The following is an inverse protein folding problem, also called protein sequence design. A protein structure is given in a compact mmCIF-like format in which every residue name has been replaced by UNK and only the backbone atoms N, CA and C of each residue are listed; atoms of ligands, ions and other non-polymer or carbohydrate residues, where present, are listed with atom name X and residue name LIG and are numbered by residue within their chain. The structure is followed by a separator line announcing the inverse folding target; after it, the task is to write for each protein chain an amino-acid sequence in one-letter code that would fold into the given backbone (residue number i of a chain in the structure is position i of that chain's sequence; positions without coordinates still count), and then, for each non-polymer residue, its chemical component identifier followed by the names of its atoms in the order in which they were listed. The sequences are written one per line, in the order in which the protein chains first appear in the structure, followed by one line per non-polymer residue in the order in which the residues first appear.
data_IF_264588291309
#
_entry.id   IF_264588291309
#
_cell.length_a   1.000
_cell.length_b   1.000
_cell.length_c   1.000
_cell.angle_alpha   90.00
_cell.angle_beta   90.00
_cell.angle_gamma   90.00
#
_symmetry.space_group_name_H-M   'P 1'
#
loop_
_entity.id
_entity.type
_entity.pdbx_description
1 polymer ?
#
# COMPACT_ATOMS: atom_id res chain seq x y z
N UNK A 1 -27.20 -59.25 44.50
CA UNK A 1 -27.09 -58.04 46.08
C UNK A 1 -25.03 -58.37 45.66
N UNK A 2 -24.97 -56.55 45.17
CA UNK A 2 -23.87 -55.98 45.86
C UNK A 2 -23.52 -55.14 44.77
N UNK A 3 -24.04 -53.73 45.23
CA UNK A 3 -22.87 -52.60 44.51
C UNK A 3 -21.96 -52.26 44.79
N UNK A 4 -21.18 -51.77 43.76
CA UNK A 4 -20.01 -51.03 44.20
C UNK A 4 -20.44 -49.97 43.46
N UNK A 5 -19.64 -48.38 43.55
CA UNK A 5 -19.58 -47.46 44.05
C UNK A 5 -18.45 -47.18 43.57
N UNK A 6 -18.42 -45.92 42.80
CA UNK A 6 -17.41 -44.90 43.16
C UNK A 6 -16.00 -45.19 42.19
N UNK A 7 -15.00 -44.19 41.63
CA UNK A 7 -14.76 -43.00 41.31
C UNK A 7 -14.47 -42.56 40.07
N UNK A 8 -14.90 -41.07 40.02
CA UNK A 8 -14.58 -40.42 38.76
C UNK A 8 -13.64 -40.15 38.50
N UNK A 9 -12.46 -40.41 37.61
CA UNK A 9 -11.08 -39.45 37.22
C UNK A 9 -11.76 -38.42 36.24
N UNK A 10 -12.27 -37.59 35.67
CA UNK A 10 -12.57 -36.67 34.80
C UNK A 10 -10.76 -36.06 34.90
N UNK A 11 -10.25 -37.24 33.69
CA UNK A 11 -8.90 -36.37 32.67
C UNK A 11 -9.43 -35.43 32.74
N UNK A 12 -8.92 -34.06 33.38
CA UNK A 12 -9.14 -32.64 33.13
C UNK A 12 -8.45 -32.79 31.48
N UNK A 13 -8.80 -32.90 30.56
CA UNK A 13 -8.10 -32.53 29.34
C UNK A 13 -7.58 -30.79 29.22
N UNK A 14 -5.95 -30.58 29.39
CA UNK A 14 -5.30 -29.38 29.60
C UNK A 14 -5.52 -28.85 27.54
N UNK A 15 -6.62 -28.61 27.55
CA UNK A 15 -6.40 -27.54 26.70
C UNK A 15 -5.20 -26.67 26.30
N UNK A 16 -4.15 -27.44 26.16
CA UNK A 16 -2.99 -25.91 25.74
C UNK A 16 -3.47 -25.47 24.87
N UNK A 17 -3.92 -24.17 24.91
CA UNK A 17 -4.10 -23.05 24.14
C UNK A 17 -2.57 -22.85 23.33
N UNK A 18 -2.39 -23.33 22.16
CA UNK A 18 -1.03 -23.20 21.56
C UNK A 18 -1.17 -21.25 21.27
N UNK A 19 -0.25 -20.55 21.99
CA UNK A 19 -0.51 -19.04 22.21
C UNK A 19 -0.01 -19.20 20.84
N UNK A 20 -0.56 -18.76 19.42
CA UNK A 20 0.55 -18.85 18.30
C UNK A 20 0.85 -17.47 18.45
N UNK A 21 2.15 -17.31 18.80
CA UNK A 21 3.10 -16.05 18.67
C UNK A 21 3.01 -15.46 17.12
N UNK A 22 2.22 -14.08 17.46
CA UNK A 22 1.94 -13.42 15.71
C UNK A 22 3.98 -13.21 15.28
N UNK A 23 4.08 -14.17 14.34
CA UNK A 23 5.07 -14.20 13.11
C UNK A 23 5.20 -12.61 12.98
N UNK A 24 5.95 -12.12 13.49
CA UNK A 24 6.13 -10.63 13.31
C UNK A 24 6.87 -10.35 11.83
N UNK A 25 6.64 -9.45 10.91
CA UNK A 25 7.42 -9.35 9.36
C UNK A 25 6.87 -11.21 8.77
N UNK A 26 5.94 -11.77 8.81
CA UNK A 26 5.36 -13.35 8.33
C UNK A 26 4.92 -12.75 7.12
N UNK A 27 4.28 -11.36 6.58
CA UNK A 27 3.57 -11.24 5.40
C UNK A 27 4.36 -10.37 4.42
N UNK A 28 5.37 -10.43 4.36
CA UNK A 28 6.10 -10.56 3.26
C UNK A 28 5.68 -10.91 1.90
N UNK A 29 5.35 -9.88 0.83
CA UNK A 29 5.08 -10.16 -0.55
C UNK A 29 6.32 -10.95 -1.05
N UNK A 30 5.94 -11.00 -2.73
CA UNK A 30 6.82 -11.65 -3.38
C UNK A 30 8.25 -10.71 -3.90
N UNK A 31 8.25 -9.31 -3.64
CA UNK A 31 9.19 -8.64 -3.25
C UNK A 31 10.10 -8.32 -2.02
N UNK A 32 9.81 -9.40 -0.93
CA UNK A 32 10.28 -9.27 0.05
C UNK A 32 9.56 -7.96 0.90
N UNK A 33 8.71 -6.83 0.85
CA UNK A 33 8.11 -5.98 1.43
C UNK A 33 6.93 -6.16 2.62
N UNK A 34 7.08 -6.10 3.69
CA UNK A 34 6.47 -6.23 5.13
C UNK A 34 5.06 -5.27 4.77
N UNK A 35 4.07 -5.21 4.48
CA UNK A 35 3.00 -4.78 3.94
C UNK A 35 2.20 -3.95 5.31
N UNK A 36 1.95 -5.06 6.44
CA UNK A 36 1.95 -4.73 7.90
C UNK A 36 2.73 -3.71 8.46
N UNK A 37 3.71 -3.69 8.23
CA UNK A 37 4.77 -2.72 8.40
C UNK A 37 4.65 -0.98 7.57
N UNK A 38 3.93 -0.83 6.99
CA UNK A 38 3.56 0.36 5.74
C UNK A 38 4.30 0.00 4.21
N UNK A 39 5.59 -0.75 4.09
CA UNK A 39 6.25 -0.93 2.73
C UNK A 39 5.73 -1.49 1.98
N UNK A 40 5.75 -0.99 0.25
CA UNK A 40 5.64 -1.39 -0.96
C UNK A 40 6.43 -1.35 -1.79
N UNK A 41 6.70 -2.07 -2.60
CA UNK A 41 7.63 -2.41 -4.00
C UNK A 41 7.62 -1.31 -4.98
N UNK A 42 8.73 -0.22 -4.88
CA UNK A 42 8.85 0.46 -5.75
C UNK A 42 9.87 0.08 -6.87
N UNK A 43 8.67 -0.08 -7.88
CA UNK A 43 9.80 -0.51 -9.23
C UNK A 43 10.66 0.26 -9.97
N UNK A 44 10.78 1.62 -9.17
CA UNK A 44 11.67 2.59 -9.84
C UNK A 44 12.70 2.77 -8.94
N UNK A 45 12.82 2.75 -7.41
CA UNK A 45 13.87 2.20 -6.50
C UNK A 45 14.61 0.77 -6.34
N UNK A 46 13.70 0.40 -7.03
CA UNK A 46 13.88 -1.58 -6.78
C UNK A 46 14.16 -1.97 -5.31
N UNK A 47 13.18 -1.49 -4.39
CA UNK A 47 13.12 -1.76 -3.24
C UNK A 47 11.96 -1.17 -2.61
N UNK A 48 11.62 -1.69 -1.16
CA UNK A 48 10.57 -0.82 -0.52
C UNK A 48 10.35 0.26 0.39
N UNK A 49 9.30 0.43 -0.11
CA UNK A 49 9.26 2.63 0.31
C UNK A 49 8.23 1.84 1.25
N UNK A 50 8.53 3.51 2.23
CA UNK A 50 6.86 3.26 3.06
C UNK A 50 6.46 4.81 2.27
N UNK A 51 5.06 4.70 1.43
CA UNK A 51 4.34 5.37 0.86
C UNK A 51 4.12 7.12 1.72
N UNK A 52 3.95 6.66 2.49
CA UNK A 52 3.56 7.97 3.48
C UNK A 52 4.65 9.06 4.03
N UNK A 53 6.12 8.08 3.47
CA UNK A 53 7.39 9.02 3.80
C UNK A 53 7.82 9.47 2.45
N UNK A 54 7.21 9.45 1.55
CA UNK A 54 7.76 9.75 0.05
C UNK A 54 7.52 11.74 -0.07
N UNK A 55 8.39 12.07 -0.33
CA UNK A 55 8.76 13.29 -1.17
C UNK A 55 7.51 14.29 -1.56
N UNK A 56 6.79 13.64 -2.38
CA UNK A 56 5.98 14.32 -3.09
C UNK A 56 4.59 13.23 -2.60
N UNK A 57 3.47 14.33 -1.95
CA UNK A 57 2.46 13.62 -1.38
C UNK A 57 1.52 14.62 -1.81
N UNK A 58 0.61 13.66 -2.93
CA UNK A 58 -0.83 14.82 -3.52
C UNK A 58 -2.14 14.08 -2.46
N UNK A 59 -2.82 14.88 -2.36
CA UNK A 59 -4.29 14.57 -1.27
C UNK A 59 -5.35 14.86 -2.65
N UNK A 60 -6.07 13.85 -2.34
CA UNK A 60 -7.45 13.55 -3.06
C UNK A 60 -8.30 14.68 -3.00
N UNK A 61 -8.76 15.35 -4.12
CA UNK A 61 -9.52 16.34 -4.18
C UNK A 61 -11.31 16.36 -3.92
N UNK A 62 -11.61 14.92 -4.40
CA UNK A 62 -13.26 14.43 -3.82
C UNK A 62 -13.20 13.16 -2.88
N UNK A 63 -12.50 13.66 -1.71
CA UNK A 63 -13.01 11.98 -0.96
C UNK A 63 -14.55 11.83 -0.60
N UNK A 64 -14.78 10.61 -0.99
CA UNK A 64 -16.46 9.77 -0.91
C UNK A 64 -16.76 9.77 0.96
N UNK A 65 -15.93 9.78 1.60
CA UNK A 65 -16.24 9.77 2.89
C UNK A 65 -15.21 10.71 3.75
N UNK A 66 -15.37 10.07 5.20
CA UNK A 66 -14.95 11.21 6.05
C UNK A 66 -13.23 11.22 5.92
N UNK A 67 -12.44 10.47 5.67
CA UNK A 67 -11.05 10.10 5.33
C UNK A 67 -10.85 10.65 3.90
N UNK A 68 -9.69 11.50 4.03
CA UNK A 68 -8.99 11.73 3.02
C UNK A 68 -8.06 11.04 2.37
N UNK A 69 -7.76 10.35 1.40
CA UNK A 69 -6.56 9.47 0.85
C UNK A 69 -5.55 10.36 0.05
N UNK A 70 -4.62 9.86 0.36
CA UNK A 70 -3.08 10.34 -0.61
C UNK A 70 -2.57 9.33 -1.34
N UNK A 71 -1.96 10.40 -2.61
CA UNK A 71 -1.18 9.33 -3.45
C UNK A 71 -0.09 9.80 -3.18
N UNK A 72 1.34 8.84 -3.69
CA UNK A 72 2.62 9.27 -3.31
C UNK A 72 3.37 9.10 -5.13
N UNK A 73 4.34 10.49 -5.22
CA UNK A 73 5.14 10.35 -6.52
C UNK A 73 6.03 9.63 -6.24
N UNK A 74 7.16 9.10 -7.27
CA UNK A 74 8.41 8.96 -6.88
C UNK A 74 8.97 8.97 -8.71
N UNK A 75 9.77 9.90 -8.28
CA UNK A 75 10.35 10.16 -10.35
C UNK A 75 11.77 9.18 -10.27
N UNK A 76 11.94 8.51 -11.34
CA UNK A 76 13.35 7.69 -12.13
C UNK A 76 14.25 9.06 -12.25
N UNK A 77 15.59 8.73 -11.63
CA UNK A 77 16.65 9.90 -11.35
C UNK A 77 16.80 10.80 -13.16
N UNK A 78 16.53 10.34 -13.98
CA UNK A 78 16.55 11.03 -15.69
C UNK A 78 14.79 11.96 -15.63
N UNK A 79 13.99 11.60 -14.75
CA UNK A 79 12.67 12.41 -14.81
C UNK A 79 11.89 11.82 -16.02
N UNK A 80 12.44 10.69 -16.49
CA UNK A 80 11.45 9.96 -17.62
C UNK A 80 10.31 9.38 -16.92
N UNK A 81 10.51 8.88 -16.16
CA UNK A 81 9.16 8.10 -15.56
C UNK A 81 8.80 8.48 -14.15
N UNK A 82 7.56 8.83 -13.84
CA UNK A 82 6.99 9.01 -12.52
C UNK A 82 6.49 7.41 -12.08
N UNK A 83 6.73 7.21 -11.17
CA UNK A 83 6.02 5.94 -10.21
C UNK A 83 5.22 6.25 -9.42
N UNK A 84 3.44 6.32 -9.09
CA UNK A 84 2.59 6.84 -8.60
C UNK A 84 2.00 6.03 -7.75
N UNK A 85 1.47 5.92 -6.36
CA UNK A 85 1.10 4.81 -5.59
C UNK A 85 -0.15 5.75 -5.64
N UNK A 86 -1.43 4.92 -5.63
CA UNK A 86 -2.90 5.52 -5.63
C UNK A 86 -3.35 4.52 -4.83
N UNK A 87 -4.36 4.82 -3.32
CA UNK A 87 -4.93 4.03 -2.29
C UNK A 87 -5.68 3.41 -3.28
N UNK A 88 -6.35 1.95 -2.76
CA UNK A 88 -7.46 1.78 -3.72
C UNK A 88 -7.01 0.55 -5.32
N UNK A 89 -6.66 1.07 -5.96
CA UNK A 89 -6.32 0.79 -7.50
C UNK A 89 -5.50 -0.62 -7.82
N UNK A 90 -5.19 -1.26 -6.03
CA UNK A 90 -4.52 -2.64 -6.46
C UNK A 90 -3.12 -2.42 -5.78
N UNK A 91 -2.33 -3.33 -5.18
CA UNK A 91 -1.41 -3.25 -3.84
C UNK A 91 -0.11 -3.01 -4.92
N UNK A 92 -0.13 -2.66 -6.34
CA UNK A 92 0.68 -1.85 -7.42
C UNK A 92 0.86 -0.60 -7.65
N UNK A 93 2.08 -0.37 -8.06
CA UNK A 93 2.23 1.32 -8.14
C UNK A 93 2.01 1.47 -9.72
N UNK A 94 1.48 2.55 -10.13
CA UNK A 94 1.23 3.35 -11.41
C UNK A 94 2.73 3.52 -12.33
N UNK A 95 3.60 3.30 -13.22
CA UNK A 95 4.40 3.82 -13.99
C UNK A 95 4.24 4.50 -14.99
N UNK A 96 4.06 5.92 -14.56
CA UNK A 96 3.63 6.90 -16.07
C UNK A 96 5.42 7.24 -17.10
N UNK A 97 5.13 7.34 -17.84
CA UNK A 97 6.27 7.64 -18.91
C UNK A 97 5.52 8.92 -19.25
N UNK A 98 7.04 9.90 -19.81
CA UNK A 98 7.27 11.29 -19.76
C UNK A 98 6.61 11.06 -21.01
N UNK A 99 5.96 12.51 -21.37
CA UNK A 99 5.32 12.73 -22.31
C UNK A 99 5.36 14.01 -23.06
N UNK A 100 6.73 13.41 -24.28
CA UNK A 100 7.29 14.95 -25.01
C UNK A 100 8.58 15.33 -24.25
N UNK A 101 8.28 16.24 -24.58
CA UNK A 101 9.53 17.61 -23.84
C UNK A 101 8.47 18.20 -22.76
N UNK A 102 7.37 17.94 -22.66
CA UNK A 102 6.26 18.72 -21.46
C UNK A 102 6.55 18.38 -20.11
N UNK A 103 6.24 18.59 -19.04
CA UNK A 103 5.88 18.43 -17.40
C UNK A 103 4.73 17.77 -17.63
N UNK A 104 4.69 16.53 -17.78
CA UNK A 104 3.84 15.49 -18.21
C UNK A 104 4.29 14.06 -18.46
N UNK A 105 3.56 13.02 -17.67
CA UNK A 105 3.64 11.79 -17.44
C UNK A 105 2.21 11.04 -17.48
N UNK A 106 2.02 10.04 -18.71
CA UNK A 106 1.52 9.42 -18.73
C UNK A 106 1.13 7.59 -19.19
N UNK A 107 0.27 7.16 -18.73
CA UNK A 107 0.24 5.87 -19.14
C UNK A 107 -1.41 5.52 -19.27
N UNK A 108 -2.11 5.14 -19.71
CA UNK A 108 -3.67 4.74 -20.18
C UNK A 108 -4.54 6.42 -19.75
N UNK A 109 -5.45 6.10 -18.67
CA UNK A 109 -6.24 6.81 -18.60
C UNK A 109 -5.30 7.99 -17.39
N UNK A 110 -4.56 7.33 -16.74
CA UNK A 110 -3.92 8.12 -15.60
C UNK A 110 -2.29 9.83 -16.32
N UNK A 111 -2.75 10.89 -15.93
CA UNK A 111 -1.46 11.43 -16.10
C UNK A 111 -1.56 12.69 -15.19
N UNK A 112 -0.15 12.66 -14.57
CA UNK A 112 0.53 13.38 -13.75
C UNK A 112 1.37 14.47 -14.77
N UNK A 113 0.38 15.81 -13.79
CA UNK A 113 1.43 17.06 -14.32
C UNK A 113 1.63 18.38 -13.37
N UNK A 114 2.68 18.74 -13.66
CA UNK A 114 3.47 19.57 -13.34
C UNK A 114 2.23 20.67 -12.58
N UNK A 115 1.96 21.03 -11.42
CA UNK A 115 1.10 22.13 -10.92
C UNK A 115 1.57 22.94 -10.09
N UNK A 116 1.33 24.26 -9.71
CA UNK A 116 1.43 25.64 -9.33
C UNK A 116 3.10 25.25 -7.88
N UNK A 117 3.59 26.59 -7.83
CA UNK A 117 5.19 26.28 -7.17
C UNK A 117 5.68 24.89 -6.85
N UNK A 118 5.72 23.71 -7.36
CA UNK A 118 6.61 22.56 -8.00
C UNK A 118 5.48 21.24 -7.25
N UNK A 119 4.21 21.56 -7.15
CA UNK A 119 3.04 20.34 -6.78
C UNK A 119 2.93 20.12 -7.74
N UNK A 120 2.38 18.55 -8.00
CA UNK A 120 1.80 17.62 -8.85
C UNK A 120 -0.21 18.01 -8.97
N UNK A 121 -0.35 17.55 -10.03
CA UNK A 121 -1.89 16.91 -9.88
C UNK A 121 -2.03 15.31 -10.62
N UNK A 122 -2.56 14.59 -10.51
CA UNK A 122 -2.85 13.40 -10.91
C UNK A 122 -4.28 13.46 -11.54
N UNK A 123 -4.35 12.72 -12.38
CA UNK A 123 -5.42 12.75 -12.98
C UNK A 123 -5.90 11.52 -13.72
N UNK A 124 -7.01 11.31 -14.13
CA UNK A 124 -7.66 9.61 -14.61
C UNK A 124 -9.04 10.05 -15.20
N UNK A 125 -8.78 10.15 -16.40
CA UNK A 125 -9.71 10.68 -17.82
C UNK A 125 -10.29 12.19 -17.81
N UNK A 126 -8.87 12.95 -17.55
CA UNK A 126 -8.64 14.18 -17.77
C UNK A 126 -9.29 15.08 -16.51
N UNK A 127 -9.63 13.91 -15.23
CA UNK A 127 -10.33 14.67 -14.08
C UNK A 127 -8.95 14.39 -12.98
N UNK A 128 -9.03 15.76 -12.53
CA UNK A 128 -8.28 15.68 -10.96
C UNK A 128 -8.69 15.01 -10.28
N UNK A 129 -7.59 14.29 -9.28
CA UNK A 129 -8.13 12.83 -8.45
C UNK A 129 -7.48 13.22 -7.31
N UNK A 130 -6.41 13.72 -7.74
CA UNK A 130 -5.38 13.89 -6.71
C UNK A 130 -4.20 15.44 -7.08
N UNK A 131 -4.05 16.50 -5.63
CA UNK A 131 -3.23 17.50 -6.09
C UNK A 131 -2.50 17.77 -5.12
#
# INVERSE_FOLDING_TARGET
MKKTILLSTMFLGSLVFAQKTPVLGGDKDAHGCIGSAGYTYSQIKKDCVRVFEQKIRLTEVAPKGSSTSMAAVIFSKDMKKAEVFVPGTGSESIILDRAGKGKAWKKGEYTLVSFKKGGYQLKKDNVVIYK
#
